data_IF_280148127515
#
_entry.id   IF_280148127515
#
_cell.length_a   1.000
_cell.length_b   1.000
_cell.length_c   1.000
_cell.angle_alpha   90.00
_cell.angle_beta   90.00
_cell.angle_gamma   90.00
#
_symmetry.space_group_name_H-M   'P 1'
#
loop_
_entity.id
_entity.type
_entity.pdbx_description
1 polymer ?
#
# COMPACT_ATOMS: atom_id res chain seq x y z
N UNK A 1 11.05 -15.43 -6.51
CA UNK A 1 12.73 -15.56 -6.14
C UNK A 1 13.01 -14.44 -5.58
N UNK A 2 14.48 -14.53 -4.98
CA UNK A 2 15.65 -13.95 -4.26
C UNK A 2 16.26 -13.04 -5.40
N UNK A 3 16.86 -12.18 -5.37
CA UNK A 3 17.55 -10.96 -6.07
C UNK A 3 18.35 -10.22 -4.76
N UNK A 4 19.91 -10.58 -4.81
CA UNK A 4 21.11 -10.28 -4.17
C UNK A 4 22.14 -9.79 -4.65
N UNK A 5 22.85 -8.96 -3.75
CA UNK A 5 24.28 -9.43 -3.96
C UNK A 5 25.37 -10.49 -3.96
N UNK A 6 26.45 -10.51 -4.59
CA UNK A 6 27.43 -11.72 -4.75
C UNK A 6 27.82 -11.99 -3.04
N UNK A 7 28.04 -10.98 -2.63
CA UNK A 7 28.45 -10.81 -1.49
C UNK A 7 27.44 -11.59 0.14
N UNK A 8 26.49 -11.33 -0.26
CA UNK A 8 25.30 -11.77 0.81
C UNK A 8 25.43 -13.03 0.04
N UNK A 9 24.81 -13.55 -1.08
CA UNK A 9 24.92 -15.04 -1.51
C UNK A 9 25.57 -15.90 -0.85
N UNK A 10 27.45 -15.46 -1.20
CA UNK A 10 28.55 -15.81 -0.68
C UNK A 10 28.52 -15.91 0.71
N UNK A 11 27.95 -15.42 1.82
CA UNK A 11 27.64 -15.53 3.13
C UNK A 11 26.30 -16.09 3.22
N UNK A 12 25.33 -16.46 2.99
CA UNK A 12 24.68 -17.60 2.69
C UNK A 12 25.13 -18.96 2.72
N UNK A 13 25.87 -19.21 2.06
CA UNK A 13 26.54 -20.49 1.33
C UNK A 13 27.76 -20.81 2.34
N UNK A 14 27.33 -21.05 3.58
CA UNK A 14 27.80 -21.35 4.35
C UNK A 14 28.05 -23.63 5.10
N UNK A 15 27.86 -23.89 4.20
CA UNK A 15 28.04 -24.86 3.59
C UNK A 15 26.87 -25.78 4.26
N UNK A 16 25.97 -25.47 4.49
CA UNK A 16 24.49 -26.24 4.82
C UNK A 16 24.01 -26.35 3.51
N UNK A 17 23.35 -27.97 3.35
CA UNK A 17 22.27 -27.52 1.96
C UNK A 17 21.18 -26.71 1.88
N UNK A 18 20.73 -26.38 1.27
CA UNK A 18 19.18 -25.88 0.89
C UNK A 18 18.39 -26.40 0.37
N UNK A 19 17.24 -27.03 0.49
CA UNK A 19 16.54 -27.17 -0.30
C UNK A 19 15.12 -26.76 -0.06
N UNK A 20 14.34 -26.45 -1.34
CA UNK A 20 12.92 -26.20 -1.38
C UNK A 20 12.28 -27.34 -2.62
N UNK A 21 11.18 -27.74 -1.87
CA UNK A 21 10.36 -28.53 -2.50
C UNK A 21 9.64 -27.70 -3.90
N UNK A 22 9.25 -26.45 -3.11
CA UNK A 22 8.35 -26.00 -4.58
C UNK A 22 9.34 -24.94 -5.41
N UNK A 23 9.82 -24.26 -4.80
CA UNK A 23 10.96 -23.51 -5.69
C UNK A 23 11.64 -23.96 -6.72
N UNK A 24 11.75 -23.40 -7.81
CA UNK A 24 12.46 -23.98 -9.35
C UNK A 24 11.97 -24.63 -9.84
N UNK A 25 10.58 -25.26 -9.45
CA UNK A 25 9.93 -26.12 -10.56
C UNK A 25 9.61 -25.34 -12.04
N UNK A 26 9.89 -26.12 -12.85
CA UNK A 26 9.23 -25.11 -14.15
C UNK A 26 8.52 -24.86 -14.34
N UNK A 27 7.18 -25.02 -13.86
CA UNK A 27 5.92 -24.61 -14.10
C UNK A 27 6.17 -22.99 -13.27
N UNK A 28 6.35 -23.36 -12.03
CA UNK A 28 6.44 -22.21 -11.22
C UNK A 28 7.43 -20.72 -12.10
N UNK A 29 8.58 -21.33 -12.36
CA UNK A 29 9.14 -20.61 -13.30
C UNK A 29 8.61 -20.03 -14.33
N UNK A 30 8.30 -20.93 -15.27
CA UNK A 30 7.36 -20.16 -16.48
C UNK A 30 6.16 -19.35 -15.98
N UNK A 31 5.17 -19.65 -14.88
CA UNK A 31 4.64 -18.65 -14.48
C UNK A 31 5.16 -17.54 -14.11
N UNK A 32 6.07 -17.51 -13.47
CA UNK A 32 7.13 -16.34 -12.98
C UNK A 32 7.52 -15.45 -13.68
N UNK A 33 8.33 -16.09 -15.03
CA UNK A 33 8.76 -15.64 -15.87
C UNK A 33 7.27 -14.27 -16.94
N UNK A 34 6.35 -15.23 -17.75
CA UNK A 34 4.91 -14.64 -17.78
C UNK A 34 4.41 -13.42 -17.22
N UNK A 35 4.78 -13.43 -15.81
CA UNK A 35 4.38 -12.38 -14.97
C UNK A 35 5.09 -11.02 -14.93
N UNK A 36 6.76 -11.35 -15.45
CA UNK A 36 7.56 -10.05 -15.73
C UNK A 36 7.62 -9.78 -17.00
N UNK A 37 7.39 -10.39 -17.80
CA UNK A 37 6.66 -10.26 -19.56
C UNK A 37 5.47 -9.00 -19.51
N UNK A 38 4.34 -9.48 -18.73
CA UNK A 38 3.31 -8.78 -18.56
C UNK A 38 3.15 -7.31 -18.33
N UNK A 39 4.56 -7.23 -16.54
CA UNK A 39 4.93 -6.14 -16.10
C UNK A 39 5.66 -5.53 -17.42
N UNK A 40 6.27 -5.54 -17.79
CA UNK A 40 6.95 -5.19 -19.05
C UNK A 40 6.31 -4.40 -20.35
N UNK A 41 5.58 -5.80 -20.73
CA UNK A 41 5.00 -5.50 -21.83
C UNK A 41 3.53 -4.04 -21.83
N UNK A 42 3.22 -4.11 -20.61
CA UNK A 42 1.93 -3.43 -19.82
C UNK A 42 2.51 -1.86 -19.29
N UNK A 43 3.63 -1.67 -19.12
CA UNK A 43 4.03 -1.02 -18.64
C UNK A 43 3.78 -0.36 -16.79
N UNK A 44 3.55 -1.50 -16.37
CA UNK A 44 2.72 -1.32 -14.88
C UNK A 44 3.87 -0.81 -13.55
N UNK A 45 5.35 -0.53 -13.99
CA UNK A 45 5.82 -0.47 -13.02
C UNK A 45 6.05 1.48 -13.45
N UNK A 46 5.69 2.21 -15.00
CA UNK A 46 5.44 2.92 -14.71
C UNK A 46 4.10 4.13 -14.22
N UNK A 47 3.11 2.81 -14.63
CA UNK A 47 1.85 3.33 -14.16
C UNK A 47 1.75 2.94 -12.85
N UNK A 48 2.30 2.23 -11.64
CA UNK A 48 2.10 2.66 -10.36
C UNK A 48 2.49 3.66 -9.96
N UNK A 49 4.36 4.10 -10.67
CA UNK A 49 4.39 5.42 -10.53
C UNK A 49 3.83 6.71 -10.42
N UNK A 50 3.04 6.72 -11.89
CA UNK A 50 2.22 8.11 -11.98
C UNK A 50 1.29 8.07 -11.20
N UNK A 51 0.26 6.68 -11.27
CA UNK A 51 -0.65 7.11 -10.58
C UNK A 51 -0.53 6.67 -9.08
N UNK A 52 0.62 6.34 -8.24
CA UNK A 52 0.80 6.61 -7.33
C UNK A 52 1.13 8.23 -6.94
N UNK A 53 2.05 8.76 -7.71
CA UNK A 53 2.19 10.32 -6.97
C UNK A 53 1.36 10.79 -7.59
N UNK A 54 0.21 10.65 -8.05
CA UNK A 54 -0.70 11.34 -8.28
C UNK A 54 -2.07 10.99 -6.97
N UNK A 55 -2.17 9.81 -6.54
CA UNK A 55 -2.58 9.57 -5.36
C UNK A 55 -2.06 10.19 -3.97
N UNK A 56 -0.90 10.10 -3.84
CA UNK A 56 0.33 10.61 -2.67
C UNK A 56 -0.21 11.97 -2.88
N UNK A 57 -0.27 12.78 -3.78
CA UNK A 57 -0.62 14.50 -3.96
C UNK A 57 -1.88 14.49 -2.99
N UNK A 58 -3.42 13.67 -3.76
CA UNK A 58 -4.65 14.36 -3.45
C UNK A 58 -4.23 14.12 -2.31
N UNK A 59 -4.21 12.44 -1.20
CA UNK A 59 -4.26 11.98 -0.18
C UNK A 59 -3.36 13.06 0.57
N UNK A 60 -2.38 13.80 0.21
CA UNK A 60 -1.06 15.01 1.21
C UNK A 60 -2.77 16.87 1.54
N UNK A 61 -2.83 16.33 0.01
CA UNK A 61 -4.05 17.70 -0.08
C UNK A 61 -5.29 17.15 1.26
N UNK A 62 -6.09 16.02 1.48
CA UNK A 62 -6.73 15.36 2.65
C UNK A 62 -5.78 15.97 4.21
N UNK A 63 -4.51 15.62 4.40
CA UNK A 63 -3.86 16.03 5.21
C UNK A 63 -4.43 17.04 5.70
N UNK A 64 -3.76 18.15 4.94
CA UNK A 64 -4.02 19.39 5.04
C UNK A 64 -5.46 19.92 5.25
N UNK A 65 -6.51 19.22 5.08
CA UNK A 65 -7.66 19.72 5.24
C UNK A 65 -8.23 19.06 6.89
N UNK A 66 -7.44 17.97 6.99
CA UNK A 66 -7.74 16.88 8.09
C UNK A 66 -6.94 16.94 9.02
N UNK A 67 -7.27 17.16 10.54
CA UNK A 67 -6.20 16.91 11.33
C UNK A 67 -5.85 15.97 11.56
N UNK A 68 -7.03 14.65 11.42
CA UNK A 68 -7.07 13.34 11.80
C UNK A 68 -5.67 12.43 11.11
N UNK A 69 -5.55 13.17 9.84
CA UNK A 69 -4.12 12.60 9.16
C UNK A 69 -3.44 13.19 9.35
N UNK A 70 -2.25 11.99 10.16
CA UNK A 70 -0.97 12.77 10.80
C UNK A 70 0.37 12.58 9.93
N UNK A 71 -0.14 11.63 8.72
CA UNK A 71 0.91 11.46 8.00
C UNK A 71 0.47 10.91 6.43
N UNK A 72 1.30 11.03 5.67
CA UNK A 72 0.98 10.26 4.28
C UNK A 72 2.06 10.08 3.54
N UNK A 73 2.70 8.59 3.01
CA UNK A 73 3.86 8.19 2.90
C UNK A 73 3.83 6.62 2.00
N UNK A 74 4.54 6.73 0.93
CA UNK A 74 4.79 5.85 0.27
C UNK A 74 5.40 5.58 -1.10
N UNK A 75 5.71 5.25 -1.76
CA UNK A 75 6.24 4.77 -3.33
C UNK A 75 5.33 3.90 -4.26
N UNK A 76 5.18 4.51 -5.16
CA UNK A 76 3.99 3.99 -6.35
C UNK A 76 2.41 3.40 -5.29
N UNK A 77 2.15 2.43 -5.77
CA UNK A 77 0.91 2.04 -5.74
C UNK A 77 1.03 1.21 -3.85
N UNK A 78 2.05 1.84 -3.08
CA UNK A 78 2.19 1.28 -1.86
C UNK A 78 2.43 2.54 -0.87
N UNK A 79 1.23 2.36 -0.61
CA UNK A 79 0.63 4.29 0.51
C UNK A 79 0.20 3.52 1.41
N UNK A 80 0.58 4.21 2.89
CA UNK A 80 0.19 4.37 4.34
C UNK A 80 -0.61 6.12 4.98
N UNK A 81 -1.30 5.81 5.32
CA UNK A 81 -2.47 7.15 5.88
C UNK A 81 -2.61 6.83 7.39
N UNK A 82 -1.25 7.69 7.94
CA UNK A 82 -1.52 7.76 9.44
C UNK A 82 -2.13 8.23 10.19
N UNK A 83 -3.20 7.67 11.07
CA UNK A 83 -4.11 8.45 11.92
C UNK A 83 -3.86 9.26 13.10
N UNK A 84 -4.00 10.13 13.66
CA UNK A 84 -3.39 10.15 14.66
C UNK A 84 -4.66 11.59 15.42
N UNK A 85 -4.87 11.52 16.93
CA UNK A 85 -6.05 12.46 17.35
C UNK A 85 -5.36 13.40 17.52
N UNK A 86 -3.74 13.68 17.82
CA UNK A 86 -3.37 15.02 18.17
C UNK A 86 -2.04 14.74 17.43
N UNK A 87 -1.36 15.94 16.38
CA UNK A 87 -0.39 15.77 15.76
C UNK A 87 1.20 16.26 16.23
N UNK A 88 0.97 16.24 17.68
CA UNK A 88 2.10 16.75 18.51
C UNK A 88 2.31 15.65 19.53
N UNK A 89 1.50 14.77 20.17
CA UNK A 89 1.70 13.83 20.93
C UNK A 89 1.61 12.78 19.68
N UNK A 90 1.42 12.48 18.69
CA UNK A 90 1.40 11.47 18.32
C UNK A 90 0.30 10.53 18.67
N UNK A 91 -0.66 10.81 19.56
CA UNK A 91 -1.87 10.10 19.84
C UNK A 91 -3.21 9.24 18.80
N UNK A 92 -2.54 7.69 18.46
CA UNK A 92 -3.06 6.69 17.49
C UNK A 92 -4.19 6.95 17.56
N UNK A 93 -5.01 7.43 16.41
CA UNK A 93 -6.48 7.27 16.47
C UNK A 93 -6.96 5.40 16.00
N UNK A 94 -6.72 4.88 16.69
CA UNK A 94 -7.13 3.29 16.41
C UNK A 94 -8.52 3.10 15.74
N UNK A 95 -9.49 3.68 16.51
CA UNK A 95 -10.67 3.30 16.61
C UNK A 95 -11.49 3.85 15.31
N UNK A 96 -10.89 5.19 15.07
CA UNK A 96 -11.01 5.90 13.88
C UNK A 96 -10.79 5.55 12.08
N UNK A 97 -9.02 5.04 12.34
CA UNK A 97 -8.78 4.32 11.59
C UNK A 97 -9.86 2.97 11.29
N UNK A 98 -10.36 2.09 12.47
CA UNK A 98 -11.58 1.11 12.25
C UNK A 98 -12.04 1.44 11.29
N UNK A 99 -13.15 2.17 12.12
CA UNK A 99 -14.42 3.79 11.32
C UNK A 99 -14.27 3.42 9.98
N UNK A 100 -13.76 4.43 9.49
CA UNK A 100 -12.80 4.49 7.98
C UNK A 100 -13.04 3.70 7.37
N UNK A 101 -12.38 2.61 7.80
CA UNK A 101 -12.05 0.95 7.07
C UNK A 101 -13.73 0.32 6.99
N UNK A 102 -14.23 0.55 7.58
CA UNK A 102 -15.88 0.03 7.42
C UNK A 102 -16.57 0.42 6.63
N UNK A 103 -16.48 2.08 6.80
CA UNK A 103 -17.15 2.99 6.17
C UNK A 103 -17.01 2.71 4.42
N UNK A 104 -15.26 2.64 4.10
CA UNK A 104 -15.02 2.77 3.14
C UNK A 104 -15.32 1.05 2.05
N UNK A 105 -15.77 0.13 3.10
CA UNK A 105 -16.42 -1.02 3.07
C UNK A 105 -17.58 -0.96 2.18
N UNK A 106 -18.73 -0.05 2.88
CA UNK A 106 -19.84 0.37 2.61
C UNK A 106 -20.19 0.79 1.28
N UNK A 107 -18.81 1.63 0.94
CA UNK A 107 -19.01 2.47 0.06
C UNK A 107 -17.90 1.43 -1.65
N UNK A 108 -17.76 0.17 -1.20
CA UNK A 108 -17.21 -0.63 -2.57
C UNK A 108 -15.72 -0.70 -2.17
N UNK A 109 -15.21 -0.06 -1.09
CA UNK A 109 -13.37 -0.06 -1.55
C UNK A 109 -12.61 -0.86 0.36
N UNK A 110 -12.43 -1.90 -0.17
CA UNK A 110 -11.86 -3.13 0.94
C UNK A 110 -10.35 -2.43 1.12
N UNK A 111 -10.26 -1.96 2.58
CA UNK A 111 -9.40 -1.70 2.65
C UNK A 111 -8.88 -2.15 3.73
N UNK A 112 -6.98 -2.13 4.96
CA UNK A 112 -7.36 -2.52 6.17
C UNK A 112 -6.24 -1.51 6.89
N UNK A 113 -6.56 -1.80 8.14
CA UNK A 113 -4.74 -1.05 8.66
C UNK A 113 -3.80 -1.83 9.49
N UNK A 114 -3.00 -1.05 9.64
CA UNK A 114 -1.69 -2.04 9.48
C UNK A 114 -0.79 -1.06 11.20
N UNK A 115 0.13 -1.64 10.87
CA UNK A 115 1.53 -1.00 12.54
C UNK A 115 0.85 -1.43 13.82
N UNK A 116 2.02 -1.39 15.00
CA UNK A 116 1.59 -1.99 16.12
C UNK A 116 0.38 -1.58 16.53
N UNK A 117 0.20 -0.26 16.27
CA UNK A 117 -1.25 0.63 17.00
C UNK A 117 -2.31 0.49 16.07
N UNK A 118 -2.41 -0.11 15.46
CA UNK A 118 -3.47 -0.41 14.20
C UNK A 118 -4.20 0.90 13.52
N UNK A 119 -3.57 1.86 13.75
CA UNK A 119 -4.19 3.38 13.16
C UNK A 119 -3.20 3.80 11.64
N UNK A 120 -2.87 3.02 10.89
CA UNK A 120 -2.10 2.89 9.70
C UNK A 120 -3.03 2.19 8.12
N UNK A 121 -3.85 3.55 7.75
CA UNK A 121 -4.72 2.75 6.55
C UNK A 121 -3.55 2.24 5.58
N UNK A 122 -3.73 1.35 5.06
CA UNK A 122 -2.86 0.94 3.82
C UNK A 122 -3.27 0.51 2.88
N UNK A 123 -2.66 1.21 1.77
CA UNK A 123 -3.24 1.45 0.02
C UNK A 123 -2.50 0.19 -0.44
N UNK A 124 -2.75 -0.87 -0.89
CA UNK A 124 -1.66 -1.32 -1.83
C UNK A 124 -2.75 -2.30 -3.09
N UNK A 125 -3.32 -1.61 -3.87
CA UNK A 125 -4.02 -1.82 -5.03
C UNK A 125 -3.55 -2.62 -5.87
N UNK A 126 -4.02 -3.49 -6.71
CA UNK A 126 -3.65 -4.25 -8.03
C UNK A 126 -2.56 -3.22 -8.73
N UNK A 127 -1.34 -3.73 -9.63
CA UNK A 127 -0.72 -2.90 -10.51
C UNK A 127 -1.14 -1.77 -11.45
N UNK A 128 -2.60 -2.54 -12.40
CA UNK A 128 -3.61 -1.96 -13.08
C UNK A 128 -4.14 -0.84 -12.43
N UNK A 129 -4.19 -0.08 -11.58
CA UNK A 129 -4.75 0.66 -10.86
C UNK A 129 -4.58 2.02 -11.50
N UNK A 130 -5.70 2.73 -11.75
CA UNK A 130 -5.99 3.72 -13.18
C UNK A 130 -6.13 5.08 -11.82
N UNK A 131 -5.78 6.11 -12.30
CA UNK A 131 -6.22 7.43 -12.17
C UNK A 131 -7.84 8.16 -11.78
N UNK A 132 -8.80 6.79 -12.66
CA UNK A 132 -10.18 7.23 -11.85
C UNK A 132 -10.43 6.43 -11.04
N UNK A 133 -9.74 5.29 -10.64
CA UNK A 133 -9.51 4.55 -9.28
C UNK A 133 -9.40 5.56 -8.14
N UNK A 134 -8.38 5.84 -8.32
CA UNK A 134 -7.88 6.72 -7.14
C UNK A 134 -8.39 8.04 -7.09
N UNK A 135 -8.98 8.69 -8.03
CA UNK A 135 -9.62 10.16 -7.59
C UNK A 135 -11.15 9.11 -7.15
N UNK A 136 -11.89 8.27 -7.34
CA UNK A 136 -12.74 7.30 -6.87
C UNK A 136 -12.48 7.05 -4.81
N UNK A 137 -11.36 6.49 -4.63
CA UNK A 137 -10.77 6.08 -3.36
C UNK A 137 -10.65 7.37 -2.76
N UNK A 138 -9.68 8.72 -2.96
CA UNK A 138 -10.09 9.98 -2.46
C UNK A 138 -10.78 10.48 -2.22
N UNK A 139 -12.03 10.76 -3.58
CA UNK A 139 -12.94 10.90 -3.07
C UNK A 139 -14.02 10.51 -1.91
N UNK A 140 -14.24 9.22 -1.97
CA UNK A 140 -14.91 8.70 -1.06
C UNK A 140 -14.19 8.72 0.72
N UNK A 141 -12.84 8.80 0.76
CA UNK A 141 -12.01 8.73 1.82
C UNK A 141 -12.62 10.20 2.20
N UNK A 142 -12.68 11.38 1.07
CA UNK A 142 -12.88 12.74 1.99
C UNK A 142 -14.66 12.89 1.89
N UNK A 143 -15.47 12.04 1.74
CA UNK A 143 -16.54 11.99 2.39
C UNK A 143 -16.68 11.74 3.68
N UNK A 144 -16.30 10.09 4.07
CA UNK A 144 -15.95 9.85 5.78
C UNK A 144 -14.99 10.63 5.95
N UNK A 145 -13.79 11.19 6.09
CA UNK A 145 -13.23 11.92 6.47
C UNK A 145 -13.81 13.02 6.96
N UNK A 146 -15.48 13.58 6.89
CA UNK A 146 -15.97 14.81 6.90
C UNK A 146 -16.90 14.42 7.71
N UNK A 147 -17.52 12.88 7.84
CA UNK A 147 -18.49 12.62 9.00
C UNK A 147 -18.07 12.84 10.52
N UNK A 148 -19.61 12.97 11.15
CA UNK A 148 -18.98 13.30 12.68
C UNK A 148 -18.26 12.36 13.44
N UNK A 149 -18.55 11.05 13.60
CA UNK A 149 -17.41 10.34 14.31
C UNK A 149 -16.17 10.32 14.21
N UNK A 150 -15.66 10.95 12.92
CA UNK A 150 -14.14 10.90 12.71
C UNK A 150 -13.54 12.42 12.75
N UNK A 151 -14.55 13.60 12.90
CA UNK A 151 -14.00 15.08 12.20
C UNK A 151 -13.74 15.22 13.86
#
# INVERSE_FOLDING_TARGET
AVVTTQAIADSFANGMEYFNTFGGNPVSCAVGTAVLDVIAEENLQQNALEVGNHLLARLTALADKYPLVGDVRGLGLFIGIELVRDRVTLEPATWEASYIVERMKDEGILLSTDGPLHNVIKLKPPLVFDHSNADFLVDTLDKILAEDPVR
#
